data_IF_675964985521
#
_entry.id   IF_675964985521
#
_cell.length_a   1.000
_cell.length_b   1.000
_cell.length_c   1.000
_cell.angle_alpha   90.00
_cell.angle_beta   90.00
_cell.angle_gamma   90.00
#
_symmetry.space_group_name_H-M   'P 1'
#
loop_
_entity.id
_entity.type
_entity.pdbx_description
1 polymer ?
#
# COMPACT_ATOMS: atom_id res chain seq x y z
N UNK A 1 9.45 28.00 -25.77
CA UNK A 1 9.96 26.69 -26.51
C UNK A 1 10.99 25.86 -25.21
N UNK A 2 11.27 25.04 -25.78
CA UNK A 2 12.26 23.66 -24.59
C UNK A 2 13.59 24.63 -24.73
N UNK A 3 14.26 25.04 -25.74
CA UNK A 3 15.46 25.57 -25.63
C UNK A 3 15.57 27.05 -24.82
N UNK A 4 14.49 27.75 -24.72
CA UNK A 4 14.59 29.03 -24.02
C UNK A 4 14.19 28.69 -22.94
N UNK A 5 13.24 27.62 -22.10
CA UNK A 5 13.79 27.38 -20.54
C UNK A 5 14.99 26.82 -20.36
N UNK A 6 15.42 25.43 -21.40
CA UNK A 6 17.06 25.16 -20.77
C UNK A 6 17.91 26.28 -20.37
N UNK A 7 17.87 27.35 -21.24
CA UNK A 7 18.69 28.42 -21.35
C UNK A 7 18.56 29.22 -20.35
N UNK A 8 17.13 30.07 -20.22
CA UNK A 8 16.99 30.78 -18.89
C UNK A 8 17.07 29.59 -17.27
N UNK A 9 17.28 28.51 -17.49
CA UNK A 9 18.04 27.90 -16.47
C UNK A 9 18.82 27.45 -16.22
N UNK A 10 19.53 27.50 -16.42
CA UNK A 10 21.42 27.21 -16.96
C UNK A 10 21.12 25.59 -17.06
N UNK A 11 20.05 24.90 -17.95
CA UNK A 11 19.82 23.62 -18.13
C UNK A 11 20.22 23.07 -19.30
N UNK A 12 21.11 22.27 -19.02
CA UNK A 12 21.62 21.57 -21.26
C UNK A 12 20.40 20.85 -21.51
N UNK A 13 19.84 21.20 -22.76
CA UNK A 13 19.21 20.67 -23.68
C UNK A 13 18.86 18.88 -23.22
N UNK A 14 20.33 18.54 -23.34
CA UNK A 14 20.48 16.89 -23.20
C UNK A 14 20.16 16.20 -22.00
N UNK A 15 20.31 17.06 -20.37
CA UNK A 15 19.86 16.81 -19.39
C UNK A 15 18.58 17.04 -19.49
N UNK A 16 18.27 18.32 -20.25
CA UNK A 16 16.53 18.07 -19.57
C UNK A 16 15.51 16.96 -20.87
N UNK A 17 15.59 16.75 -21.67
CA UNK A 17 15.73 16.13 -22.18
C UNK A 17 15.97 14.09 -21.69
N UNK A 18 16.21 14.16 -21.24
CA UNK A 18 16.99 12.96 -20.49
C UNK A 18 15.84 12.78 -19.38
N UNK A 19 15.09 14.00 -18.49
CA UNK A 19 14.48 14.23 -17.48
C UNK A 19 13.04 13.88 -18.03
N UNK A 20 12.95 14.24 -19.13
CA UNK A 20 11.66 14.19 -19.85
C UNK A 20 11.16 12.72 -20.47
N UNK A 21 12.48 11.92 -20.81
CA UNK A 21 12.10 10.78 -21.24
C UNK A 21 12.17 9.65 -19.80
N UNK A 22 12.93 10.55 -18.90
CA UNK A 22 12.63 9.26 -17.93
C UNK A 22 11.31 9.25 -17.02
N UNK A 23 10.74 10.70 -17.15
CA UNK A 23 9.36 10.64 -16.28
C UNK A 23 8.54 10.10 -17.08
N UNK A 24 8.31 10.12 -18.63
CA UNK A 24 7.40 9.53 -19.47
C UNK A 24 8.16 8.29 -19.62
N UNK A 25 9.01 7.06 -19.09
CA UNK A 25 9.38 5.76 -19.64
C UNK A 25 8.33 5.08 -17.70
N UNK A 26 8.66 5.87 -16.72
CA UNK A 26 8.02 6.20 -15.64
C UNK A 26 6.62 6.20 -15.20
N UNK A 27 6.08 6.70 -16.61
CA UNK A 27 4.67 6.23 -16.63
C UNK A 27 3.67 5.23 -16.86
N UNK A 28 4.60 4.25 -16.31
CA UNK A 28 3.47 3.30 -15.94
C UNK A 28 3.64 3.10 -14.29
N UNK A 29 2.25 3.68 -13.96
CA UNK A 29 2.03 4.16 -12.52
C UNK A 29 2.31 2.96 -11.93
N UNK A 30 3.21 3.01 -10.89
CA UNK A 30 3.76 1.66 -9.88
C UNK A 30 2.26 1.78 -8.97
N UNK A 31 1.73 2.44 -9.39
CA UNK A 31 0.29 2.26 -9.00
C UNK A 31 -0.88 1.16 -9.63
N UNK A 32 -1.38 0.49 -9.41
CA UNK A 32 -2.49 -0.35 -9.58
C UNK A 32 -3.11 -0.20 -8.76
N UNK A 33 -4.24 0.38 -9.70
CA UNK A 33 -6.13 0.68 -8.80
C UNK A 33 -6.28 -0.69 -7.61
N UNK A 34 -6.25 -0.35 -6.73
CA UNK A 34 -6.65 -1.20 -6.25
C UNK A 34 -8.29 -1.34 -5.85
N UNK A 35 -8.85 -2.21 -6.48
CA UNK A 35 -10.29 -2.50 -6.75
C UNK A 35 -10.28 -3.07 -5.57
N UNK A 36 -11.08 -2.66 -4.32
CA UNK A 36 -11.54 -3.00 -3.23
C UNK A 36 -12.98 -3.60 -3.48
N UNK A 37 -12.79 -4.76 -3.64
CA UNK A 37 -13.53 -5.90 -3.82
C UNK A 37 -14.53 -5.35 -2.42
N UNK A 38 -15.68 -5.11 -2.22
CA UNK A 38 -16.69 -4.87 -1.16
C UNK A 38 -16.63 -6.57 -0.59
N UNK A 39 -15.28 -6.32 0.28
CA UNK A 39 -14.80 -7.83 1.14
C UNK A 39 -16.37 -7.03 2.14
N UNK A 40 -17.23 -8.33 2.55
CA UNK A 40 -18.14 -8.17 3.74
C UNK A 40 -17.29 -7.67 5.06
N UNK A 41 -17.00 -6.96 6.42
CA UNK A 41 -16.40 -6.63 7.19
C UNK A 41 -15.85 -7.79 7.67
N UNK A 42 -14.53 -8.34 7.35
CA UNK A 42 -13.93 -9.50 7.79
C UNK A 42 -13.97 -8.79 9.63
N UNK A 43 -14.91 -9.41 10.62
CA UNK A 43 -14.84 -9.18 11.72
C UNK A 43 -13.88 -10.32 11.76
N UNK A 44 -12.80 -9.43 12.51
CA UNK A 44 -10.92 -10.16 12.82
C UNK A 44 -11.16 -9.84 14.23
N UNK A 45 -10.95 -11.52 14.98
CA UNK A 45 -11.22 -11.22 16.65
C UNK A 45 -9.67 -11.74 17.07
N UNK A 46 -9.28 -10.96 17.54
CA UNK A 46 -7.89 -11.18 18.39
C UNK A 46 -7.76 -11.46 20.00
N UNK A 47 -6.81 -12.82 20.43
CA UNK A 47 -6.86 -12.96 21.95
C UNK A 47 -5.39 -13.01 21.78
N UNK A 48 -5.20 -12.10 22.59
CA UNK A 48 -3.90 -11.95 23.35
C UNK A 48 -3.92 -12.90 24.87
N UNK A 49 -2.67 -13.55 24.87
CA UNK A 49 -2.37 -14.00 25.73
C UNK A 49 -1.09 -13.86 26.95
N UNK A 50 -1.20 -13.85 28.22
CA UNK A 50 0.04 -13.12 28.92
C UNK A 50 1.25 -13.93 28.93
N UNK A 51 1.28 -15.19 27.79
CA UNK A 51 2.71 -15.40 27.70
C UNK A 51 3.40 -14.95 26.31
N UNK A 52 2.77 -13.50 25.66
CA UNK A 52 2.69 -13.11 23.99
C UNK A 52 2.70 -13.42 23.39
N UNK A 53 1.82 -15.33 23.34
CA UNK A 53 1.35 -15.77 22.15
C UNK A 53 -0.62 -15.03 21.50
N UNK A 54 -0.50 -14.99 20.40
CA UNK A 54 -1.60 -14.49 20.12
C UNK A 54 -2.20 -15.17 19.14
N UNK A 55 -3.41 -15.26 19.24
CA UNK A 55 -4.22 -15.67 18.14
C UNK A 55 -5.26 -14.90 17.87
N UNK A 56 -5.37 -15.12 15.98
CA UNK A 56 -6.58 -14.70 15.30
C UNK A 56 -7.40 -15.35 14.37
N UNK A 57 -8.74 -14.90 14.27
CA UNK A 57 -9.94 -15.50 13.83
C UNK A 57 -10.70 -14.27 12.73
N UNK A 58 -10.83 -15.48 11.70
CA UNK A 58 -11.39 -14.70 10.63
C UNK A 58 -13.03 -15.19 11.05
N UNK A 59 -13.88 -13.73 11.17
CA UNK A 59 -14.94 -14.16 11.95
C UNK A 59 -15.92 -14.59 13.29
N UNK A 60 -16.60 -14.51 13.79
CA UNK A 60 -17.01 -14.21 15.17
C UNK A 60 -16.80 -15.91 15.80
N UNK A 61 -15.98 -16.00 17.08
CA UNK A 61 -15.19 -17.46 17.25
C UNK A 61 -16.43 -18.13 18.26
N UNK A 62 -16.70 -19.33 18.35
CA UNK A 62 -17.87 -19.73 18.90
C UNK A 62 -17.75 -19.44 20.54
N UNK A 63 -18.98 -19.03 21.20
CA UNK A 63 -18.92 -18.72 22.56
C UNK A 63 -18.63 -20.22 23.52
N UNK A 64 -18.72 -20.96 22.99
CA UNK A 64 -18.17 -22.50 23.31
C UNK A 64 -16.84 -22.47 23.78
N UNK A 65 -15.82 -22.19 22.36
CA UNK A 65 -14.60 -22.60 22.62
C UNK A 65 -13.88 -21.23 23.30
N UNK A 66 -14.50 -20.26 23.42
CA UNK A 66 -14.06 -19.08 24.14
C UNK A 66 -14.38 -19.22 25.56
N UNK A 67 -15.24 -20.25 26.36
CA UNK A 67 -15.36 -20.25 27.46
C UNK A 67 -14.16 -21.49 27.86
N UNK A 68 -13.86 -22.45 26.89
CA UNK A 68 -12.57 -23.04 27.13
C UNK A 68 -11.38 -22.26 27.75
N UNK A 69 -11.34 -21.12 27.37
CA UNK A 69 -9.84 -20.62 27.50
C UNK A 69 -9.76 -20.11 28.77
N UNK A 70 -10.86 -19.86 29.78
CA UNK A 70 -11.13 -19.60 30.62
C UNK A 70 -11.21 -20.28 31.95
N UNK A 71 -10.99 -21.65 31.74
CA UNK A 71 -10.59 -23.19 32.03
C UNK A 71 -9.09 -23.01 32.75
#
# INVERSE_FOLDING_TARGET
SKKAFCRDRNITYQTFHYWCKRLSLQASSGFSEVKLSEVEPVNTFEVDFPSGARVTFHGTPPTTWLRELLK
#
